data_IF_389497286747
#
_entry.id   IF_389497286747
#
_cell.length_a   1.000
_cell.length_b   1.000
_cell.length_c   1.000
_cell.angle_alpha   90.00
_cell.angle_beta   90.00
_cell.angle_gamma   90.00
#
_symmetry.space_group_name_H-M   'P 1'
#
loop_
_entity.id
_entity.type
_entity.pdbx_description
1 polymer ?
#
# COMPACT_ATOMS: atom_id res chain seq x y z
N UNK A 1 -20.04 -6.80 -25.44
CA UNK A 1 -19.59 -7.19 -26.57
C UNK A 1 -19.26 -5.68 -28.03
N UNK A 2 -20.14 -5.07 -28.10
CA UNK A 2 -20.56 -3.62 -28.74
C UNK A 2 -19.76 -2.41 -27.78
N UNK A 3 -20.19 -2.19 -26.78
CA UNK A 3 -19.04 -1.74 -25.71
C UNK A 3 -17.99 -1.78 -25.62
N UNK A 4 -17.24 -2.84 -25.70
CA UNK A 4 -15.82 -2.81 -25.15
C UNK A 4 -15.21 -2.23 -26.36
N UNK A 5 -15.61 -2.57 -27.88
CA UNK A 5 -14.90 -1.71 -29.06
C UNK A 5 -15.02 -0.74 -29.35
N UNK A 6 -16.08 0.03 -28.55
CA UNK A 6 -16.31 1.17 -28.45
C UNK A 6 -15.30 2.19 -27.98
N UNK A 7 -15.18 1.35 -26.95
CA UNK A 7 -13.77 1.83 -25.66
C UNK A 7 -12.49 1.86 -26.17
N UNK A 8 -12.23 0.61 -26.79
CA UNK A 8 -11.35 0.23 -27.62
C UNK A 8 -10.75 1.25 -28.46
N UNK A 9 -11.70 1.37 -29.93
CA UNK A 9 -11.72 2.42 -30.75
C UNK A 9 -11.56 3.99 -30.05
N UNK A 10 -12.21 4.51 -29.16
CA UNK A 10 -11.78 5.43 -28.53
C UNK A 10 -10.59 5.86 -27.60
N UNK A 11 -9.63 4.41 -27.12
CA UNK A 11 -8.42 4.74 -26.63
C UNK A 11 -7.24 4.55 -28.00
N UNK A 12 -7.39 3.94 -28.52
CA UNK A 12 -6.73 3.85 -29.56
C UNK A 12 -6.88 5.08 -30.96
N UNK A 13 -7.76 5.86 -30.73
CA UNK A 13 -8.13 7.52 -31.50
C UNK A 13 -6.79 8.59 -30.40
N UNK A 14 -7.36 8.25 -28.63
CA UNK A 14 -6.50 9.36 -27.41
C UNK A 14 -4.77 8.92 -28.08
N UNK A 15 -4.63 7.69 -28.27
CA UNK A 15 -3.42 7.21 -28.12
C UNK A 15 -2.49 7.68 -29.65
N UNK A 16 -3.27 7.64 -30.79
CA UNK A 16 -2.73 7.76 -32.11
C UNK A 16 -2.77 9.57 -32.15
N UNK A 17 -3.61 10.55 -31.00
CA UNK A 17 -3.84 11.68 -31.35
C UNK A 17 -2.34 12.32 -30.08
N UNK A 18 -2.17 11.70 -29.15
CA UNK A 18 -1.04 11.51 -27.99
C UNK A 18 0.60 11.53 -28.70
N UNK A 19 0.52 10.17 -29.83
CA UNK A 19 1.71 10.06 -30.17
C UNK A 19 2.18 10.98 -31.68
N UNK A 20 0.90 11.79 -32.18
CA UNK A 20 1.29 12.57 -33.25
C UNK A 20 2.02 13.77 -32.40
N UNK A 21 1.07 14.53 -31.13
CA UNK A 21 1.21 15.57 -30.48
C UNK A 21 2.66 15.57 -30.31
N UNK A 22 2.92 14.45 -29.65
CA UNK A 22 4.42 14.10 -29.16
C UNK A 22 5.43 14.03 -30.30
N UNK A 23 5.41 13.27 -31.76
CA UNK A 23 6.23 13.53 -32.90
C UNK A 23 6.32 14.54 -32.73
N UNK A 24 5.77 15.64 -33.27
CA UNK A 24 5.73 17.08 -33.64
C UNK A 24 6.47 17.72 -32.54
N UNK A 25 6.43 17.31 -31.34
CA UNK A 25 7.19 17.90 -30.49
C UNK A 25 8.46 17.84 -30.52
N UNK A 26 8.64 16.50 -30.38
CA UNK A 26 10.24 16.17 -30.75
C UNK A 26 10.72 16.88 -31.93
N UNK A 27 10.43 16.47 -32.84
CA UNK A 27 10.50 17.40 -34.10
C UNK A 27 11.58 18.66 -33.92
N UNK A 28 10.68 19.37 -33.20
CA UNK A 28 10.60 20.68 -32.73
C UNK A 28 11.37 21.20 -32.13
N UNK A 29 12.24 19.96 -31.06
CA UNK A 29 13.20 19.73 -29.99
C UNK A 29 14.70 19.40 -30.36
N UNK A 30 14.43 19.04 -31.33
CA UNK A 30 16.06 18.38 -32.08
C UNK A 30 16.32 19.72 -33.16
N UNK A 31 15.63 20.99 -33.19
CA UNK A 31 16.03 22.03 -34.11
C UNK A 31 16.38 22.78 -33.27
N UNK A 32 16.34 22.43 -31.64
CA UNK A 32 17.21 23.55 -30.75
C UNK A 32 17.92 22.97 -29.31
N UNK A 33 19.17 22.45 -29.71
CA UNK A 33 20.35 21.11 -29.47
C UNK A 33 20.84 21.65 -28.29
N UNK A 34 20.59 22.59 -27.28
CA UNK A 34 20.70 23.44 -25.75
C UNK A 34 19.82 22.94 -24.31
N UNK A 35 19.79 22.15 -24.22
CA UNK A 35 19.61 21.73 -22.91
C UNK A 35 18.12 22.16 -22.57
N UNK A 36 17.37 22.38 -23.46
CA UNK A 36 15.55 22.21 -23.03
C UNK A 36 14.97 21.27 -23.75
N UNK A 37 14.11 20.25 -22.15
CA UNK A 37 13.92 19.00 -22.87
C UNK A 37 12.39 19.25 -23.62
N UNK A 38 12.09 18.27 -24.14
CA UNK A 38 10.43 18.37 -25.31
C UNK A 38 9.40 18.84 -24.03
N UNK A 39 9.69 18.88 -22.82
CA UNK A 39 8.47 19.56 -22.35
C UNK A 39 8.59 20.95 -21.51
N UNK A 40 7.67 21.87 -22.15
CA UNK A 40 8.40 23.30 -21.06
C UNK A 40 8.11 22.77 -19.60
N UNK A 41 8.90 24.13 -18.96
CA UNK A 41 9.45 24.27 -17.40
C UNK A 41 7.96 24.17 -16.40
N UNK A 42 6.54 24.22 -17.31
CA UNK A 42 5.51 24.74 -16.44
C UNK A 42 4.82 23.10 -16.33
N UNK A 43 4.64 22.53 -17.78
CA UNK A 43 4.52 21.55 -18.01
C UNK A 43 4.78 20.17 -17.06
N UNK A 44 6.35 19.91 -16.72
CA UNK A 44 7.22 19.20 -16.25
C UNK A 44 6.52 20.04 -14.65
N UNK A 45 6.42 20.70 -14.16
CA UNK A 45 6.16 21.46 -12.82
C UNK A 45 4.34 20.75 -13.04
N UNK A 46 3.97 20.45 -13.72
CA UNK A 46 2.41 20.11 -13.57
C UNK A 46 2.24 18.55 -13.70
N UNK A 47 3.02 18.17 -14.60
CA UNK A 47 3.22 16.63 -13.97
C UNK A 47 4.14 16.46 -12.76
N UNK A 48 5.07 16.62 -12.58
CA UNK A 48 5.08 16.40 -11.15
C UNK A 48 4.71 16.17 -9.94
N UNK A 49 3.43 17.04 -9.83
CA UNK A 49 2.84 17.49 -8.84
C UNK A 49 1.72 16.67 -9.40
N UNK A 50 1.53 16.06 -10.43
CA UNK A 50 0.15 15.11 -10.06
C UNK A 50 0.76 13.52 -10.16
N UNK A 51 2.26 13.21 -10.18
CA UNK A 51 2.54 12.16 -9.64
C UNK A 51 2.48 12.15 -8.20
N UNK A 52 2.70 13.48 -8.02
CA UNK A 52 2.89 13.27 -6.31
C UNK A 52 1.36 13.15 -5.87
N UNK A 53 0.37 13.50 -6.50
CA UNK A 53 -0.71 13.19 -6.10
C UNK A 53 -1.46 11.88 -5.96
N UNK A 54 -0.91 11.90 -7.17
CA UNK A 54 -1.36 10.12 -7.61
C UNK A 54 -0.39 8.94 -6.44
N UNK A 55 0.83 8.84 -6.37
CA UNK A 55 1.62 8.27 -5.24
C UNK A 55 0.81 7.97 -3.71
N UNK A 56 0.44 9.79 -3.46
CA UNK A 56 -0.08 9.69 -2.06
C UNK A 56 -1.44 9.30 -2.55
N UNK A 57 -2.56 9.12 -3.31
CA UNK A 57 -3.38 8.56 -3.15
C UNK A 57 -3.46 6.91 -3.22
N UNK A 58 -2.53 6.42 -4.09
CA UNK A 58 -2.04 5.00 -3.77
C UNK A 58 -1.78 4.48 -2.50
N UNK A 59 -0.58 5.41 -1.93
CA UNK A 59 -0.36 5.14 -0.18
C UNK A 59 -1.31 4.64 0.42
N UNK A 60 -2.73 5.93 0.60
CA UNK A 60 -3.38 5.75 0.92
C UNK A 60 -4.70 4.78 1.08
N UNK A 61 -4.91 4.37 -0.48
CA UNK A 61 -5.34 3.42 -0.63
C UNK A 61 -4.52 1.78 -0.12
N UNK A 62 -3.51 1.79 -0.40
CA UNK A 62 -2.57 0.88 0.55
C UNK A 62 -2.23 0.91 1.64
N UNK A 63 -2.77 1.80 2.42
CA UNK A 63 -2.76 1.60 3.84
C UNK A 63 -4.25 1.04 4.21
N UNK A 64 -5.23 1.71 3.87
CA UNK A 64 -6.24 0.96 4.00
C UNK A 64 -6.41 -0.30 3.91
N UNK A 65 -6.13 -0.89 2.51
CA UNK A 65 -6.02 -2.56 2.58
C UNK A 65 -5.33 -3.10 3.35
N UNK A 66 -4.12 -2.24 4.19
CA UNK A 66 -3.32 -3.14 5.29
C UNK A 66 -4.08 -2.93 6.07
N UNK A 67 -5.11 -1.64 6.17
CA UNK A 67 -5.73 -1.90 7.51
C UNK A 67 -6.90 -3.11 8.04
N UNK A 68 -7.31 -2.81 6.73
CA UNK A 68 -8.56 -4.18 6.45
C UNK A 68 -7.91 -5.72 6.41
N UNK A 69 -6.91 -6.00 5.83
CA UNK A 69 -6.30 -7.35 6.43
C UNK A 69 -6.27 -7.02 7.57
N UNK A 70 -5.45 -5.92 8.50
CA UNK A 70 -5.07 -6.62 9.92
C UNK A 70 -5.59 -6.42 10.78
N UNK A 71 -7.30 -5.90 10.13
CA UNK A 71 -8.27 -6.67 10.79
C UNK A 71 -9.20 -7.70 10.72
N UNK A 72 -8.97 -8.49 9.24
CA UNK A 72 -9.30 -9.88 9.22
C UNK A 72 -8.25 -10.95 9.52
N UNK A 73 -7.09 -10.65 10.19
CA UNK A 73 -5.94 -11.39 10.40
C UNK A 73 -6.46 -11.43 11.90
N UNK A 74 -6.93 -10.25 12.91
CA UNK A 74 -7.27 -10.34 14.22
C UNK A 74 -8.30 -11.22 14.84
N UNK A 75 -9.28 -10.91 13.89
CA UNK A 75 -10.60 -11.51 13.87
C UNK A 75 -10.52 -13.36 13.46
N UNK A 76 -9.52 -13.64 12.59
CA UNK A 76 -9.40 -15.11 12.71
C UNK A 76 -8.49 -15.65 13.81
N UNK A 77 -7.40 -14.72 14.09
CA UNK A 77 -6.61 -15.09 15.33
C UNK A 77 -7.21 -15.40 16.06
N UNK A 78 -8.14 -14.19 16.71
CA UNK A 78 -8.62 -13.91 18.27
C UNK A 78 -10.12 -14.90 18.45
N UNK A 79 -10.44 -14.98 17.09
CA UNK A 79 -12.08 -15.64 16.74
C UNK A 79 -13.08 -14.95 17.97
N UNK A 80 -14.30 -15.76 18.55
CA UNK A 80 -15.44 -14.97 19.21
C UNK A 80 -14.77 -15.29 20.88
N UNK A 81 -15.26 -14.31 21.13
CA UNK A 81 -15.29 -14.20 22.96
C UNK A 81 -16.17 -15.57 23.60
N UNK A 82 -15.94 -16.50 24.70
CA UNK A 82 -16.24 -17.53 25.06
C UNK A 82 -17.62 -17.48 25.35
N UNK A 83 -18.27 -18.29 25.79
CA UNK A 83 -19.93 -17.63 26.49
C UNK A 83 -19.80 -18.42 28.05
N UNK A 84 -19.15 -17.40 28.60
CA UNK A 84 -19.02 -17.52 30.05
C UNK A 84 -20.30 -17.50 30.81
N UNK A 85 -21.21 -16.96 30.21
CA UNK A 85 -22.46 -17.17 30.97
C UNK A 85 -23.47 -17.96 31.36
N UNK A 86 -23.00 -18.61 30.11
CA UNK A 86 -23.66 -20.64 30.30
C UNK A 86 -22.86 -21.69 30.73
N UNK A 87 -21.87 -21.44 31.38
CA UNK A 87 -20.27 -21.74 31.38
C UNK A 87 -20.81 -22.46 32.97
N UNK A 88 -20.33 -23.97 33.14
CA UNK A 88 -20.45 -24.59 34.56
C UNK A 88 -18.86 -24.08 35.51
N UNK A 89 -18.62 -24.45 36.46
CA UNK A 89 -17.30 -24.18 37.10
C UNK A 89 -16.12 -24.63 36.39
N UNK A 90 -16.34 -26.14 36.05
CA UNK A 90 -14.95 -26.70 35.43
C UNK A 90 -14.91 -26.01 34.22
N UNK A 91 -15.47 -25.59 33.58
CA UNK A 91 -15.20 -24.89 32.07
C UNK A 91 -14.40 -23.48 32.60
N UNK A 92 -15.24 -22.94 33.57
CA UNK A 92 -14.48 -21.85 33.95
C UNK A 92 -13.02 -21.84 34.20
N UNK A 93 -12.96 -22.42 35.17
CA UNK A 93 -11.58 -22.71 35.64
C UNK A 93 -10.51 -23.42 34.70
N UNK A 94 -10.66 -24.37 33.50
CA UNK A 94 -10.01 -24.40 32.18
C UNK A 94 -9.63 -23.20 31.74
N UNK A 95 -11.05 -22.48 31.19
CA UNK A 95 -10.79 -21.17 30.41
C UNK A 95 -9.97 -20.38 30.83
N UNK A 96 -10.24 -20.42 32.13
CA UNK A 96 -9.02 -19.22 32.87
C UNK A 96 -7.63 -19.70 32.92
N UNK A 97 -7.40 -21.05 32.60
CA UNK A 97 -6.31 -21.45 32.83
C UNK A 97 -5.33 -21.60 30.96
N UNK A 98 -6.35 -21.82 30.25
CA UNK A 98 -6.24 -21.47 28.73
C UNK A 98 -5.79 -20.36 27.77
N UNK A 99 -6.80 -19.49 28.56
CA UNK A 99 -6.06 -18.04 28.41
C UNK A 99 -4.72 -17.24 28.87
N UNK A 100 -4.44 -18.06 30.34
CA UNK A 100 -3.12 -17.50 31.12
C UNK A 100 -2.12 -17.99 30.05
N UNK A 101 -2.23 -19.93 29.73
CA UNK A 101 -1.16 -20.22 28.80
C UNK A 101 -1.02 -19.62 27.40
N UNK A 102 -2.60 -19.09 26.64
CA UNK A 102 -1.93 -18.23 25.73
C UNK A 102 -1.26 -16.76 25.44
N UNK A 103 -1.48 -16.46 26.67
CA UNK A 103 -1.43 -15.05 26.67
C UNK A 103 0.16 -15.09 27.29
N UNK A 104 0.66 -15.82 27.82
CA UNK A 104 1.91 -16.26 27.77
C UNK A 104 2.94 -16.95 27.02
N UNK A 105 2.03 -17.51 25.92
CA UNK A 105 2.76 -17.40 24.66
C UNK A 105 2.96 -16.66 23.54
N UNK A 106 2.47 -15.83 23.78
CA UNK A 106 1.98 -14.84 23.18
C UNK A 106 2.95 -13.31 23.44
N UNK A 107 2.98 -13.08 24.52
CA UNK A 107 3.84 -12.49 25.29
C UNK A 107 5.47 -12.82 24.90
N UNK A 108 5.65 -13.85 25.30
CA UNK A 108 6.87 -14.50 24.74
C UNK A 108 7.40 -14.29 23.16
N UNK A 109 6.49 -14.41 22.30
CA UNK A 109 6.42 -13.99 20.59
C UNK A 109 6.61 -12.52 20.35
N UNK A 110 6.08 -12.00 21.40
CA UNK A 110 5.97 -10.30 21.16
C UNK A 110 7.15 -9.82 21.12
N UNK A 111 7.85 -10.06 22.76
CA UNK A 111 9.00 -10.01 23.03
C UNK A 111 10.28 -10.17 21.92
N UNK A 112 9.71 -11.45 21.29
CA UNK A 112 11.31 -11.84 20.34
C UNK A 112 10.86 -10.80 19.10
N UNK A 113 10.32 -10.79 18.81
CA UNK A 113 9.22 -9.73 17.25
C UNK A 113 10.06 -8.14 17.81
N UNK A 114 9.32 -7.66 18.93
CA UNK A 114 9.97 -6.14 19.33
C UNK A 114 11.65 -5.88 19.45
N UNK A 115 12.54 -6.94 19.54
CA UNK A 115 13.62 -6.96 19.61
C UNK A 115 14.38 -6.98 18.36
N UNK A 116 13.78 -8.23 17.49
CA UNK A 116 14.38 -8.09 15.86
C UNK A 116 13.83 -6.52 15.61
N UNK A 117 12.57 -6.14 15.85
CA UNK A 117 12.42 -4.48 14.82
C UNK A 117 13.30 -3.68 15.39
N UNK A 118 13.66 -3.42 17.05
CA UNK A 118 14.67 -2.75 17.09
C UNK A 118 15.58 -3.03 16.88
N UNK A 119 16.47 -4.17 16.32
CA UNK A 119 17.77 -4.37 15.96
C UNK A 119 17.87 -3.93 14.73
N UNK A 120 16.67 -4.13 13.93
CA UNK A 120 16.55 -3.63 12.54
C UNK A 120 16.66 -2.14 12.56
N UNK A 121 16.00 -1.31 13.57
CA UNK A 121 15.94 -0.08 13.85
C UNK A 121 16.97 0.53 13.98
N UNK A 122 18.03 0.30 14.33
CA UNK A 122 19.28 0.55 15.01
C UNK A 122 20.26 0.29 13.48
N UNK A 123 20.26 -0.83 12.86
CA UNK A 123 21.30 -1.01 11.32
C UNK A 123 20.71 0.31 10.54
N UNK A 124 19.34 0.51 10.58
CA UNK A 124 18.70 1.56 9.84
C UNK A 124 19.30 2.40 9.75
N UNK A 125 19.63 3.36 11.57
CA UNK A 125 19.84 4.64 11.84
C UNK A 125 21.65 4.60 11.35
N UNK A 126 22.70 3.12 11.48
CA UNK A 126 23.78 3.09 11.57
C UNK A 126 23.82 3.52 9.59
N UNK A 127 23.36 3.01 9.05
CA UNK A 127 23.56 2.69 7.43
C UNK A 127 22.95 4.37 7.13
N UNK A 128 22.41 5.01 7.41
CA UNK A 128 21.53 6.73 7.23
C UNK A 128 22.29 7.62 7.99
N UNK A 129 23.51 7.09 8.19
CA UNK A 129 24.20 8.40 8.88
C UNK A 129 25.54 8.50 8.21
#
# INVERSE_FOLDING_TARGET
MADDEAKKAKQAEIERKRAEVRKRMEEASKAKKAKKGFMTPERKKKLRLLLRKKAAEELKKEQERKAAERRRTIEERCGQIADVDNANEATLKKLCTDYHKRIDALERSKIDIEFEVERRDLEIADLNS
#
